data_IF_904530015126
#
_entry.id   IF_904530015126
#
_cell.length_a   1.000
_cell.length_b   1.000
_cell.length_c   1.000
_cell.angle_alpha   90.00
_cell.angle_beta   90.00
_cell.angle_gamma   90.00
#
_symmetry.space_group_name_H-M   'P 1'
#
loop_
_entity.id
_entity.type
_entity.pdbx_description
1 polymer ?
#
# COMPACT_ATOMS: atom_id res chain seq x y z
N UNK A 1 -5.29 -5.59 9.77
CA UNK A 1 -5.22 -5.21 8.24
C UNK A 1 -5.08 -6.33 7.40
N UNK A 2 -6.21 -6.93 6.45
CA UNK A 2 -6.33 -7.59 5.47
C UNK A 2 -5.33 -7.58 4.42
N UNK A 3 -5.00 -8.78 3.98
CA UNK A 3 -4.60 -8.87 2.80
C UNK A 3 -4.79 -8.23 1.66
N UNK A 4 -4.03 -7.66 0.79
CA UNK A 4 -4.83 -7.11 -0.84
C UNK A 4 -5.55 -8.06 -1.52
N UNK A 5 -5.19 -9.64 -1.41
CA UNK A 5 -6.19 -10.65 -2.57
C UNK A 5 -7.33 -10.64 -1.24
N UNK A 6 -7.97 -10.71 -0.17
CA UNK A 6 -9.24 -10.72 0.65
C UNK A 6 -10.62 -9.69 -0.11
N UNK A 7 -11.35 -10.13 -0.04
CA UNK A 7 -12.62 -9.36 -0.94
C UNK A 7 -12.56 -7.60 -0.79
N UNK A 8 -13.01 -6.73 -1.88
CA UNK A 8 -12.94 -6.11 -1.62
C UNK A 8 -14.43 -5.54 -1.55
N UNK A 9 -15.18 -4.41 -0.83
CA UNK A 9 -15.99 -3.44 -1.30
C UNK A 9 -16.05 -2.30 -1.92
N UNK A 10 -14.63 -2.18 -2.89
CA UNK A 10 -14.68 -0.86 -3.46
C UNK A 10 -12.87 -1.10 -3.79
N UNK A 11 -12.90 -0.75 -5.13
CA UNK A 11 -11.39 0.56 -5.31
C UNK A 11 -11.42 1.89 -5.58
N UNK A 12 -11.03 2.27 -4.46
CA UNK A 12 -10.17 3.77 -4.68
C UNK A 12 -8.98 4.31 -6.09
N UNK A 13 -9.36 5.47 -6.76
CA UNK A 13 -8.83 5.93 -7.63
C UNK A 13 -8.94 7.54 -7.75
N UNK A 14 -7.96 8.11 -7.98
CA UNK A 14 -8.13 9.61 -8.09
C UNK A 14 -7.93 9.83 -9.80
N UNK A 15 -8.96 10.36 -10.21
CA UNK A 15 -8.76 10.55 -11.84
C UNK A 15 -7.64 11.83 -12.52
N UNK A 16 -6.48 11.49 -13.27
CA UNK A 16 -5.30 12.35 -13.38
C UNK A 16 -5.69 13.67 -13.68
N UNK A 17 -4.79 15.12 -13.28
CA UNK A 17 -5.27 16.40 -13.32
C UNK A 17 -3.83 17.16 -12.86
N UNK A 18 -2.89 16.86 -12.40
CA UNK A 18 -1.84 17.26 -12.30
C UNK A 18 -0.90 16.89 -13.48
N UNK A 19 -0.82 17.73 -14.92
CA UNK A 19 0.17 17.42 -15.75
C UNK A 19 1.67 17.56 -14.94
N UNK A 20 2.42 17.95 -13.89
CA UNK A 20 3.86 18.09 -13.78
C UNK A 20 3.72 16.52 -12.80
N UNK A 21 2.69 15.85 -12.54
CA UNK A 21 3.36 13.94 -12.38
C UNK A 21 3.79 13.81 -13.72
N UNK A 22 3.34 13.90 -15.02
CA UNK A 22 3.64 13.12 -16.56
C UNK A 22 3.83 14.18 -17.53
N UNK A 23 5.04 15.16 -17.15
CA UNK A 23 5.60 16.68 -17.86
C UNK A 23 6.05 16.15 -19.67
N UNK A 24 5.35 16.90 -20.16
CA UNK A 24 5.36 16.33 -21.85
C UNK A 24 4.38 15.47 -21.95
N UNK A 25 4.08 14.28 -21.26
CA UNK A 25 2.95 13.09 -21.58
C UNK A 25 1.65 12.97 -21.11
N UNK A 26 0.92 13.80 -20.17
CA UNK A 26 -0.42 13.92 -20.02
C UNK A 26 -1.17 13.18 -20.76
N UNK A 27 -1.20 13.28 -22.23
CA UNK A 27 -2.20 13.43 -23.02
C UNK A 27 -2.74 11.91 -23.18
N UNK A 28 -1.92 10.28 -23.06
CA UNK A 28 -2.15 9.57 -22.92
C UNK A 28 -2.84 8.86 -21.33
N UNK A 29 -2.36 9.52 -20.62
CA UNK A 29 -2.73 9.04 -18.89
C UNK A 29 -4.33 8.81 -18.73
N UNK A 30 -5.39 10.05 -18.89
CA UNK A 30 -6.26 9.38 -19.07
C UNK A 30 -7.01 8.02 -19.73
N UNK A 31 -6.33 7.92 -21.02
CA UNK A 31 -6.66 6.35 -21.80
C UNK A 31 -6.09 5.20 -20.95
N UNK A 32 -4.95 5.64 -20.14
CA UNK A 32 -4.37 4.42 -19.45
C UNK A 32 -6.02 4.23 -18.06
N UNK A 33 -6.07 5.34 -17.54
CA UNK A 33 -6.85 5.15 -16.48
C UNK A 33 -8.89 4.63 -16.55
N UNK A 34 -8.70 5.11 -17.93
CA UNK A 34 -10.03 4.89 -18.79
C UNK A 34 -10.06 3.04 -18.80
N UNK A 35 -8.53 2.34 -19.12
CA UNK A 35 -8.51 0.77 -19.36
C UNK A 35 -8.50 0.21 -17.75
N UNK A 36 -7.95 0.94 -16.70
CA UNK A 36 -7.78 0.20 -15.80
C UNK A 36 -9.23 0.65 -15.27
N UNK A 37 -10.32 1.08 -15.18
CA UNK A 37 -11.54 1.70 -14.48
C UNK A 37 -12.81 0.78 -15.17
N UNK A 38 -12.20 0.30 -16.44
CA UNK A 38 -13.03 -0.43 -17.48
C UNK A 38 -12.96 -2.15 -16.83
N UNK A 39 -11.89 -2.12 -16.42
CA UNK A 39 -11.27 -3.61 -15.85
C UNK A 39 -11.70 -3.58 -14.59
N UNK A 40 -11.37 -2.72 -13.70
CA UNK A 40 -12.02 -2.83 -12.26
C UNK A 40 -13.66 -2.86 -11.94
N UNK A 41 -14.29 -1.82 -12.90
CA UNK A 41 -16.11 -1.98 -12.71
C UNK A 41 -16.66 -3.01 -13.30
N UNK A 42 -16.02 -4.06 -14.11
CA UNK A 42 -16.42 -5.71 -13.84
C UNK A 42 -16.82 -6.15 -12.97
N UNK A 43 -15.44 -5.97 -12.17
CA UNK A 43 -15.19 -6.89 -10.79
C UNK A 43 -16.00 -5.95 -9.85
N UNK A 44 -15.21 -4.76 -9.50
CA UNK A 44 -15.93 -4.13 -8.30
C UNK A 44 -16.22 -2.97 -8.11
N UNK A 45 -16.89 -2.27 -7.40
CA UNK A 45 -17.08 -1.31 -7.58
C UNK A 45 -16.03 -0.15 -7.10
N UNK A 46 -15.97 1.42 -8.52
CA UNK A 46 -14.90 2.03 -7.97
C UNK A 46 -15.49 3.59 -7.99
N UNK A 47 -14.30 3.74 -7.11
CA UNK A 47 -14.87 5.09 -5.90
C UNK A 47 -13.87 5.66 -6.61
N UNK A 48 -14.02 7.11 -7.98
CA UNK A 48 -13.50 7.64 -8.10
C UNK A 48 -13.33 8.98 -7.97
N UNK A 49 -12.46 9.52 -7.20
CA UNK A 49 -11.92 11.01 -7.04
C UNK A 49 -11.96 12.17 -8.22
N UNK A 50 -12.37 13.02 -8.59
CA UNK A 50 -12.39 13.92 -8.99
C UNK A 50 -12.14 15.53 -8.64
N UNK A 51 -11.45 16.36 -9.14
CA UNK A 51 -11.11 17.72 -8.76
C UNK A 51 -12.36 18.42 -8.79
N UNK A 52 -13.34 18.46 -9.43
CA UNK A 52 -14.20 19.35 -9.49
C UNK A 52 -15.52 19.01 -10.71
N UNK A 53 -16.46 19.67 -10.57
CA UNK A 53 -17.42 18.68 -12.01
C UNK A 53 -17.30 19.11 -13.27
N UNK A 54 -16.36 19.96 -13.53
CA UNK A 54 -16.05 20.53 -15.12
C UNK A 54 -14.67 19.08 -15.21
N UNK A 55 -14.18 18.39 -14.45
CA UNK A 55 -13.11 17.18 -14.02
C UNK A 55 -13.83 15.88 -14.53
N UNK A 56 -14.61 15.85 -13.74
CA UNK A 56 -15.92 14.76 -13.88
C UNK A 56 -16.65 14.30 -15.39
N UNK A 57 -17.02 15.85 -15.47
CA UNK A 57 -17.25 15.68 -17.12
C UNK A 57 -16.08 15.72 -18.20
N UNK A 58 -15.28 15.93 -18.13
CA UNK A 58 -14.01 15.49 -18.90
C UNK A 58 -13.65 13.90 -18.18
N UNK A 59 -13.71 13.74 -17.69
CA UNK A 59 -13.45 12.07 -17.12
C UNK A 59 -14.28 11.14 -17.72
N UNK A 60 -16.09 11.73 -17.53
CA UNK A 60 -16.92 10.83 -17.84
C UNK A 60 -17.08 10.51 -19.75
N UNK A 61 -16.45 11.49 -20.56
CA UNK A 61 -16.28 11.81 -21.98
C UNK A 61 -15.02 11.26 -22.40
N UNK A 62 -14.32 10.89 -21.37
CA UNK A 62 -13.26 10.01 -21.68
C UNK A 62 -13.77 8.33 -21.33
N UNK A 63 -14.28 8.10 -20.40
CA UNK A 63 -14.84 6.59 -20.04
C UNK A 63 -15.50 6.51 -20.99
N UNK A 64 -16.55 7.16 -21.45
CA UNK A 64 -17.84 6.84 -22.66
C UNK A 64 -17.06 6.25 -23.69
N UNK A 65 -15.81 6.88 -24.07
CA UNK A 65 -15.42 6.98 -25.49
C UNK A 65 -14.44 5.53 -25.23
N UNK A 66 -13.95 5.25 -24.31
CA UNK A 66 -13.08 4.01 -24.07
C UNK A 66 -13.87 2.68 -23.59
N UNK A 67 -15.87 3.08 -23.83
CA UNK A 67 -16.29 1.92 -23.38
C UNK A 67 -16.54 1.87 -21.90
N UNK A 68 -16.03 2.04 -21.24
CA UNK A 68 -15.42 2.49 -19.55
C UNK A 68 -16.77 2.95 -18.60
N UNK A 69 -17.44 3.57 -19.17
CA UNK A 69 -18.72 4.41 -18.28
C UNK A 69 -19.40 3.05 -17.90
N UNK A 70 -19.69 2.88 -16.81
CA UNK A 70 -20.80 2.26 -16.00
C UNK A 70 -21.33 2.14 -14.81
N UNK A 71 -22.09 1.79 -14.24
CA UNK A 71 -23.28 2.22 -12.61
C UNK A 71 -22.00 1.74 -11.69
N UNK A 72 -21.18 1.03 -11.91
CA UNK A 72 -20.09 0.52 -10.77
C UNK A 72 -19.20 1.53 -10.41
N UNK A 73 -19.54 2.89 -11.08
CA UNK A 73 -18.32 3.68 -10.50
C UNK A 73 -19.33 5.28 -9.97
N UNK A 74 -18.71 5.59 -8.85
CA UNK A 74 -19.26 6.43 -8.04
C UNK A 74 -18.50 7.89 -8.36
N UNK A 75 -18.49 8.93 -8.35
CA UNK A 75 -17.98 10.14 -8.71
C UNK A 75 -17.84 10.68 -7.20
N UNK A 76 -16.55 11.36 -7.08
CA UNK A 76 -16.46 11.97 -5.62
C UNK A 76 -15.56 13.39 -5.96
N UNK A 77 -16.25 14.33 -5.89
CA UNK A 77 -16.05 16.39 -6.02
C UNK A 77 -15.06 16.14 -5.13
N UNK A 78 -13.87 15.92 -4.96
CA UNK A 78 -12.59 16.26 -3.76
C UNK A 78 -11.35 17.05 -4.61
N UNK A 79 -11.54 17.89 -4.06
CA UNK A 79 -9.78 18.16 -4.46
C UNK A 79 -8.48 18.05 -4.40
N UNK A 80 -7.53 17.41 -4.82
CA UNK A 80 -6.35 16.77 -4.60
C UNK A 80 -5.10 17.46 -5.37
N UNK A 81 -3.74 17.65 -4.92
CA UNK A 81 -2.76 17.84 -5.49
C UNK A 81 -2.32 16.56 -6.29
N UNK A 82 -2.38 15.65 -6.11
CA UNK A 82 -1.93 14.21 -7.05
C UNK A 82 -2.86 13.16 -7.21
N UNK A 83 -2.34 12.27 -7.74
CA UNK A 83 -3.49 11.20 -7.66
C UNK A 83 -3.54 10.17 -7.19
N UNK A 84 -2.28 9.90 -5.85
CA UNK A 84 -1.82 8.71 -5.55
C UNK A 84 -2.41 8.32 -4.30
N UNK A 85 -3.45 7.64 -4.73
CA UNK A 85 -4.29 7.46 -3.75
C UNK A 85 -3.65 6.40 -2.90
N UNK A 86 -3.17 5.45 -2.85
CA UNK A 86 -2.18 4.46 -2.26
C UNK A 86 -1.20 5.00 -0.91
N UNK A 87 -1.13 6.36 -1.54
CA UNK A 87 0.12 7.08 -0.05
C UNK A 87 -0.77 8.40 0.33
N UNK A 88 -1.97 8.76 -0.30
CA UNK A 88 -2.45 10.02 0.14
C UNK A 88 -3.85 9.25 1.17
N UNK A 89 -4.13 8.16 0.77
CA UNK A 89 -5.68 7.45 1.08
C UNK A 89 -5.40 7.35 2.49
N UNK A 90 -6.86 6.45 3.05
CA UNK A 90 -7.17 5.53 4.61
C UNK A 90 -6.48 4.20 4.23
N UNK A 91 -5.78 3.92 5.16
CA UNK A 91 -5.68 2.26 4.65
C UNK A 91 -6.99 1.61 5.51
N UNK A 92 -7.91 0.60 4.84
CA UNK A 92 -9.03 0.21 5.72
C UNK A 92 -8.51 -1.16 6.65
N UNK A 93 -9.17 -0.87 7.36
CA UNK A 93 -9.26 -2.50 7.98
C UNK A 93 -11.12 -3.10 8.43
N UNK A 94 -10.48 -4.25 8.10
CA UNK A 94 -12.15 -5.28 8.61
C UNK A 94 -12.55 -5.09 9.46
N UNK A 95 -13.96 -5.45 9.26
CA UNK A 95 -14.58 -5.51 10.67
C UNK A 95 -13.62 -6.33 11.40
N UNK A 96 -13.73 -6.10 12.89
CA UNK A 96 -13.50 -7.16 13.57
C UNK A 96 -14.71 -8.59 13.53
N UNK A 97 -14.48 -9.77 13.50
CA UNK A 97 -15.33 -10.62 13.36
C UNK A 97 -15.36 -11.25 14.84
N UNK A 98 -16.45 -11.61 15.70
CA UNK A 98 -16.54 -11.77 17.03
C UNK A 98 -16.04 -13.24 16.87
N UNK A 99 -15.00 -12.95 17.31
CA UNK A 99 -14.19 -14.64 17.18
C UNK A 99 -12.25 -14.38 17.31
N UNK A 100 -12.06 -13.40 16.75
CA UNK A 100 -10.46 -13.25 17.33
C UNK A 100 -10.12 -12.69 18.69
N UNK A 101 -9.86 -13.80 19.73
CA UNK A 101 -10.08 -13.24 20.96
C UNK A 101 -8.44 -12.74 21.15
N UNK A 102 -8.23 -11.45 21.67
CA UNK A 102 -7.28 -10.99 22.43
C UNK A 102 -6.47 -12.47 22.68
N UNK A 103 -5.43 -13.17 22.29
CA UNK A 103 -4.50 -14.06 23.03
C UNK A 103 -3.83 -12.97 23.71
N UNK A 104 -4.40 -13.15 25.32
CA UNK A 104 -3.57 -12.46 26.84
C UNK A 104 -2.40 -13.19 26.06
N UNK A 105 -1.63 -12.68 26.34
CA UNK A 105 0.53 -12.66 26.11
C UNK A 105 0.40 -12.92 28.04
N UNK A 106 0.26 -14.38 28.23
CA UNK A 106 0.33 -14.51 29.76
C UNK A 106 2.28 -13.52 30.16
N UNK A 107 1.54 -12.71 31.46
CA UNK A 107 2.82 -11.80 31.87
C UNK A 107 4.12 -12.01 31.76
N UNK A 108 5.61 -11.71 30.92
CA UNK A 108 6.63 -12.25 31.42
C UNK A 108 6.82 -11.65 33.22
N UNK A 109 7.06 -12.93 33.65
CA UNK A 109 7.27 -13.05 35.20
C UNK A 109 9.15 -11.79 34.97
N UNK A 110 9.15 -10.92 35.67
CA UNK A 110 10.07 -10.26 35.97
C UNK A 110 10.79 -10.80 37.27
N UNK A 111 11.96 -11.48 37.15
CA UNK A 111 13.04 -12.28 38.32
C UNK A 111 12.73 -11.01 39.90
N UNK A 112 11.70 -11.27 40.49
CA UNK A 112 12.01 -10.50 41.72
C UNK A 112 13.42 -10.53 42.53
N UNK A 113 13.86 -9.85 42.71
CA UNK A 113 14.89 -9.07 43.68
C UNK A 113 14.00 -8.83 44.94
N UNK A 114 14.26 -9.51 46.17
CA UNK A 114 14.06 -9.35 47.89
C UNK A 114 13.95 -8.10 48.15
N UNK A 115 12.76 -7.89 48.82
CA UNK A 115 12.84 -7.06 50.00
C UNK A 115 11.28 -5.90 49.68
N UNK A 116 10.72 -6.76 51.26
CA UNK A 116 9.57 -6.06 51.96
C UNK A 116 8.33 -5.84 51.12
N UNK A 117 7.27 -6.34 51.79
CA UNK A 117 5.72 -5.83 51.54
C UNK A 117 5.31 -4.87 52.85
N UNK A 118 4.99 -3.67 51.19
CA UNK A 118 4.17 -2.89 51.97
C UNK A 118 2.36 -2.96 51.57
N UNK A 119 1.53 -3.40 52.39
CA UNK A 119 0.12 -3.73 51.99
C UNK A 119 -0.22 -2.35 51.85
N UNK A 120 -1.16 -1.95 50.20
CA UNK A 120 -1.78 -0.99 50.17
C UNK A 120 -3.00 -1.56 50.12
N UNK A 121 -4.16 -1.40 51.54
CA UNK A 121 -5.85 -1.73 51.02
C UNK A 121 -6.47 -0.35 50.89
N UNK A 122 -6.61 0.06 49.38
CA UNK A 122 -7.85 1.00 48.98
C UNK A 122 -8.10 0.69 47.76
N UNK A 123 -9.62 0.62 47.88
CA UNK A 123 -10.65 0.19 47.10
C UNK A 123 -10.07 0.82 45.79
N UNK A 124 -9.48 -0.03 44.53
CA UNK A 124 -9.11 0.46 43.25
C UNK A 124 -10.71 0.38 42.63
N UNK A 125 -11.39 1.70 42.48
CA UNK A 125 -12.31 1.86 41.28
C UNK A 125 -12.10 1.63 39.76
N UNK A 126 -12.36 0.33 39.54
CA UNK A 126 -12.92 -0.05 38.36
C UNK A 126 -13.27 0.81 38.09
N UNK A 127 -12.86 1.12 36.41
CA UNK A 127 -13.71 2.13 35.23
C UNK A 127 -15.04 1.44 34.46
N UNK A 128 -16.04 2.00 35.31
CA UNK A 128 -17.04 1.73 34.62
C UNK A 128 -16.93 0.84 33.15
N UNK A 129 -17.21 -0.28 32.44
CA UNK A 129 -16.99 -0.66 30.98
C UNK A 129 -18.39 0.13 30.53
N UNK A 130 -18.27 1.11 30.29
CA UNK A 130 -19.93 1.65 29.60
C UNK A 130 -19.48 1.00 28.14
N UNK A 131 -20.80 0.14 27.91
CA UNK A 131 -20.55 -1.05 26.86
C UNK A 131 -20.58 0.20 25.53
N UNK A 132 -19.56 0.48 25.13
CA UNK A 132 -19.51 1.12 23.86
C UNK A 132 -19.33 -0.36 23.00
N UNK A 133 -20.89 -0.17 22.09
CA UNK A 133 -20.93 -0.73 20.96
C UNK A 133 -19.49 -1.20 20.40
N UNK A 134 -19.68 -2.38 19.53
CA UNK A 134 -18.13 -2.35 18.47
C UNK A 134 -18.65 -1.51 17.64
N UNK A 135 -18.08 -0.82 16.95
CA UNK A 135 -18.18 0.11 15.60
C UNK A 135 -18.84 -0.67 14.49
N UNK A 136 -19.84 -0.31 14.35
CA UNK A 136 -20.60 -1.45 13.05
C UNK A 136 -19.94 -1.46 11.57
N UNK A 137 -19.27 -0.11 11.36
CA UNK A 137 -18.35 -0.17 10.34
C UNK A 137 -17.16 -0.66 10.22
N UNK A 138 -16.54 -0.42 8.87
CA UNK A 138 -15.12 -0.49 8.83
C UNK A 138 -14.14 0.44 9.37
N UNK A 139 -13.10 0.10 9.80
CA UNK A 139 -12.13 1.09 10.04
C UNK A 139 -10.96 1.93 9.22
N UNK A 140 -10.79 2.64 9.31
CA UNK A 140 -10.02 3.74 8.34
C UNK A 140 -9.12 4.24 8.96
N UNK A 141 -8.08 3.85 8.89
CA UNK A 141 -6.45 4.62 9.68
C UNK A 141 -5.81 5.92 8.54
N UNK A 142 -6.62 6.37 9.07
CA UNK A 142 -5.81 8.07 8.07
C UNK A 142 -4.32 7.77 9.01
N UNK A 143 -3.31 8.00 8.50
CA UNK A 143 -1.95 8.38 8.74
C UNK A 143 -1.82 9.27 7.84
N UNK A 144 -0.93 10.58 8.15
CA UNK A 144 -0.57 11.71 7.90
C UNK A 144 0.17 11.33 6.67
N UNK A 145 0.21 12.36 5.42
CA UNK A 145 0.35 12.24 4.08
C UNK A 145 1.59 13.62 4.05
N UNK A 146 3.01 13.52 3.86
CA UNK A 146 3.45 14.78 3.59
C UNK A 146 4.34 14.88 2.33
N UNK A 147 3.67 14.22 1.37
CA UNK A 147 4.71 13.76 -0.28
C UNK A 147 6.19 13.40 0.06
N UNK A 148 5.70 11.96 0.39
CA UNK A 148 7.16 11.10 0.89
C UNK A 148 8.35 12.32 1.09
N UNK A 149 7.85 13.23 2.05
CA UNK A 149 8.98 14.58 2.47
C UNK A 149 9.75 15.17 1.55
N UNK A 150 8.97 15.15 0.02
CA UNK A 150 10.44 15.47 -1.12
C UNK A 150 9.34 16.88 -1.56
N UNK A 151 7.61 17.00 -1.75
CA UNK A 151 7.38 17.78 -2.39
C UNK A 151 6.31 18.92 -1.13
N UNK A 152 6.36 20.10 -1.98
CA UNK A 152 5.72 21.24 -0.96
C UNK A 152 3.82 21.16 -0.86
N UNK A 153 3.77 20.71 -2.11
CA UNK A 153 2.13 20.51 -2.71
C UNK A 153 1.57 18.93 -2.40
N UNK A 154 1.35 19.02 -0.66
CA UNK A 154 0.41 17.81 -0.46
C UNK A 154 -0.46 18.38 0.71
N UNK A 155 -0.89 19.53 1.16
CA UNK A 155 -2.54 19.46 1.76
C UNK A 155 -3.44 18.75 1.68
N UNK A 156 -3.70 19.57 0.45
CA UNK A 156 -4.98 18.39 -0.18
C UNK A 156 -5.37 17.29 -0.19
N UNK A 157 -3.78 16.37 -0.52
CA UNK A 157 -3.74 14.93 -0.49
C UNK A 157 -3.92 14.38 0.87
N UNK A 158 -3.40 15.20 1.77
CA UNK A 158 -3.05 14.82 3.84
C UNK A 158 -4.79 14.85 3.74
N UNK A 159 -5.58 15.39 2.93
CA UNK A 159 -7.29 15.29 3.69
C UNK A 159 -7.98 14.32 3.16
N UNK A 160 -7.49 13.52 1.90
CA UNK A 160 -7.91 12.59 1.14
C UNK A 160 -8.80 11.84 1.97
N UNK A 161 -7.82 11.22 2.86
CA UNK A 161 -8.48 9.57 3.80
C UNK A 161 -9.22 9.94 4.39
N UNK A 162 -9.51 10.81 5.15
CA UNK A 162 -10.40 11.41 6.00
C UNK A 162 -11.89 11.80 5.37
N UNK A 163 -11.77 12.15 4.46
CA UNK A 163 -12.93 12.35 3.31
C UNK A 163 -13.30 10.51 2.29
N UNK A 164 -12.37 9.64 2.42
CA UNK A 164 -12.43 8.35 1.96
C UNK A 164 -13.01 7.68 3.00
N UNK A 165 -12.96 7.76 4.84
CA UNK A 165 -13.33 7.38 5.22
C UNK A 165 -14.66 7.64 5.79
N UNK A 166 -15.20 8.90 5.89
CA UNK A 166 -16.58 9.71 5.38
C UNK A 166 -17.69 8.40 4.53
N UNK A 167 -16.67 8.72 3.35
CA UNK A 167 -17.49 8.43 2.06
C UNK A 167 -18.20 6.51 2.55
N UNK A 168 -17.35 6.00 2.51
CA UNK A 168 -17.18 4.60 3.21
C UNK A 168 -17.83 4.56 4.55
N UNK A 169 -18.36 5.42 5.20
CA UNK A 169 -18.90 5.34 6.63
C UNK A 169 -17.77 4.80 7.69
N UNK A 170 -16.77 4.94 7.46
CA UNK A 170 -15.96 4.04 8.76
C UNK A 170 -15.70 4.62 9.42
N UNK A 171 -15.33 4.80 10.49
CA UNK A 171 -14.43 4.72 11.87
C UNK A 171 -13.27 5.53 11.39
N UNK A 172 -12.64 6.64 11.69
CA UNK A 172 -12.11 7.17 11.40
C UNK A 172 -10.50 7.38 12.57
N UNK A 173 -9.53 6.42 12.34
CA UNK A 173 -8.71 6.67 13.39
C UNK A 173 -7.64 7.27 12.84
N UNK A 174 -6.82 8.21 14.13
CA UNK A 174 -5.27 8.90 13.75
C UNK A 174 -4.63 8.01 14.38
N UNK A 175 -3.50 7.20 13.65
CA UNK A 175 -2.40 6.55 14.37
C UNK A 175 -1.40 7.26 15.02
N UNK A 176 -0.76 7.15 16.22
CA UNK A 176 0.06 8.32 16.43
C UNK A 176 1.38 7.58 17.26
N UNK A 177 2.11 8.33 17.00
CA UNK A 177 3.51 7.76 18.14
C UNK A 177 4.31 8.73 18.42
N UNK A 178 5.35 8.60 19.93
CA UNK A 178 5.69 9.81 20.37
C UNK A 178 4.51 11.31 20.71
N UNK A 179 3.86 11.00 21.12
CA UNK A 179 3.29 12.27 21.17
C UNK A 179 2.57 13.30 19.25
N UNK A 180 3.10 12.69 18.28
CA UNK A 180 2.87 12.53 17.19
C UNK A 180 2.13 11.72 16.37
N UNK A 181 1.24 12.65 15.16
CA UNK A 181 0.58 11.67 14.33
C UNK A 181 1.54 11.05 13.12
N UNK A 182 1.39 10.20 12.97
CA UNK A 182 2.33 9.05 12.05
C UNK A 182 2.37 10.03 10.88
N UNK A 183 2.86 9.83 10.01
CA UNK A 183 3.26 9.93 8.33
C UNK A 183 3.74 8.23 8.32
N UNK A 184 2.81 7.45 7.33
CA UNK A 184 2.88 6.40 6.95
C UNK A 184 2.31 6.06 5.21
N UNK A 185 2.61 5.71 3.92
CA UNK A 185 2.60 5.82 3.00
C UNK A 185 1.74 4.51 2.86
N UNK A 186 0.87 3.85 2.16
CA UNK A 186 0.58 2.44 1.64
C UNK A 186 1.52 1.88 1.15
N UNK A 187 2.10 2.17 0.20
CA UNK A 187 3.03 2.01 -0.69
C UNK A 187 4.44 1.24 -0.15
N UNK A 188 4.68 2.08 1.13
CA UNK A 188 5.35 1.79 2.03
C UNK A 188 5.38 0.11 3.23
N UNK A 189 4.21 -0.48 2.96
CA UNK A 189 3.97 -1.32 3.82
C UNK A 189 3.43 -2.61 2.62
N UNK A 190 3.40 -3.95 2.81
CA UNK A 190 3.16 -4.92 2.52
C UNK A 190 2.46 -6.10 3.44
N UNK A 191 1.26 -6.62 3.58
CA UNK A 191 0.75 -7.27 4.50
C UNK A 191 0.25 -8.77 4.07
N UNK A 192 0.53 -9.45 4.61
CA UNK A 192 -0.10 -11.08 4.63
C UNK A 192 -1.58 -11.40 5.29
N UNK A 193 -2.03 -10.50 5.99
CA UNK A 193 -3.30 -10.49 6.72
C UNK A 193 -2.91 -11.77 7.73
N UNK A 194 -2.35 -12.25 7.86
CA UNK A 194 -2.23 -12.88 8.91
C UNK A 194 -1.28 -12.31 10.32
N UNK A 195 -0.63 -11.24 10.00
CA UNK A 195 -0.09 -10.81 11.23
C UNK A 195 2.21 -10.16 10.77
N UNK A 196 1.85 -10.74 9.52
CA UNK A 196 3.54 -10.00 8.80
C UNK A 196 2.82 -8.89 8.33
N UNK A 197 4.05 -8.49 8.66
CA UNK A 197 4.38 -7.13 7.24
C UNK A 197 5.94 -6.38 6.82
N UNK A 198 5.71 -6.54 5.81
CA UNK A 198 6.98 -6.20 4.89
C UNK A 198 7.42 -4.44 4.98
N UNK A 199 8.40 -3.65 4.68
CA UNK A 199 8.93 -2.80 4.76
C UNK A 199 10.00 -2.66 4.59
N UNK A 200 10.73 -1.32 4.12
CA UNK A 200 11.98 -1.04 3.81
C UNK A 200 12.99 -0.27 4.70
N UNK A 201 13.59 -0.18 5.48
CA UNK A 201 14.92 0.26 5.76
C UNK A 201 14.94 2.03 5.27
N UNK A 202 15.39 1.68 4.11
CA UNK A 202 15.45 2.99 3.37
C UNK A 202 14.21 4.12 3.12
N UNK A 203 12.76 3.43 3.28
CA UNK A 203 11.75 4.34 3.25
C UNK A 203 11.58 4.71 4.52
N UNK A 204 11.57 3.86 5.79
CA UNK A 204 11.38 4.30 7.39
C UNK A 204 12.21 4.66 7.86
N UNK A 205 13.70 4.62 7.62
CA UNK A 205 14.66 5.56 8.90
C UNK A 205 15.65 6.08 8.33
N UNK A 206 15.34 5.87 7.09
CA UNK A 206 16.67 7.07 6.38
C UNK A 206 16.25 8.35 6.79
N UNK A 207 17.12 8.92 6.38
CA UNK A 207 17.60 10.33 7.14
C UNK A 207 17.24 11.45 6.03
N UNK A 208 17.32 10.58 4.34
CA UNK A 208 16.98 11.30 3.44
C UNK A 208 15.39 11.28 2.92
N UNK A 209 15.03 12.35 3.26
CA UNK A 209 13.08 12.26 2.93
C UNK A 209 12.58 11.19 4.21
N UNK A 210 12.92 11.62 5.09
CA UNK A 210 12.80 11.55 6.59
C UNK A 210 11.37 11.57 6.97
N UNK A 211 9.86 10.70 6.92
CA UNK A 211 9.04 10.91 7.15
C UNK A 211 8.74 11.00 8.23
N UNK A 212 9.59 10.65 9.45
CA UNK A 212 9.09 10.95 11.49
C UNK A 212 10.45 10.98 11.58
N UNK A 213 10.63 12.39 12.22
CA UNK A 213 11.90 12.28 13.22
C UNK A 213 11.87 11.64 14.34
N UNK A 214 12.79 11.85 15.00
CA UNK A 214 12.79 10.25 15.53
C UNK A 214 12.51 9.10 16.29
N UNK A 215 11.44 8.77 15.04
CA UNK A 215 11.13 7.58 15.27
C UNK A 215 12.20 6.61 14.53
N UNK A 216 12.49 5.50 15.90
CA UNK A 216 13.12 4.11 15.42
C UNK A 216 12.40 2.54 15.30
N UNK A 217 13.25 2.08 14.38
CA UNK A 217 12.69 0.55 13.95
C UNK A 217 11.75 -0.02 15.19
N UNK A 218 11.84 -0.01 16.76
CA UNK A 218 11.07 -0.14 17.60
C UNK A 218 9.56 0.38 17.53
N UNK A 219 9.72 2.14 17.43
CA UNK A 219 8.74 2.81 17.11
C UNK A 219 7.65 2.48 15.87
N UNK A 220 8.02 1.78 14.60
CA UNK A 220 7.40 1.57 13.64
C UNK A 220 6.52 0.11 13.88
N UNK A 221 7.34 -0.65 14.37
CA UNK A 221 7.27 -2.16 14.70
C UNK A 221 6.19 -2.36 16.02
N UNK A 222 5.86 -1.43 16.46
CA UNK A 222 5.43 -0.71 17.83
C UNK A 222 3.99 -0.13 17.05
N UNK A 223 3.45 0.22 16.26
CA UNK A 223 2.85 0.87 15.42
C UNK A 223 2.06 0.15 14.53
N UNK A 224 2.86 -0.41 13.77
CA UNK A 224 2.53 -1.85 13.25
C UNK A 224 1.85 -2.80 13.79
N UNK A 225 2.11 -2.90 14.95
CA UNK A 225 1.38 -4.07 15.54
C UNK A 225 0.28 -3.41 16.42
N UNK A 226 -0.27 -2.67 16.87
CA UNK A 226 -1.10 -1.09 17.48
C UNK A 226 -2.23 -1.37 16.51
N UNK A 227 -1.89 -0.68 15.60
CA UNK A 227 -2.61 0.04 14.34
C UNK A 227 -3.10 -0.99 13.20
N UNK A 228 -2.14 -1.88 12.63
CA UNK A 228 -2.45 -2.60 11.34
C UNK A 228 -2.95 -4.33 12.16
N UNK A 229 -2.06 -4.74 13.09
CA UNK A 229 -2.38 -5.99 13.93
C UNK A 229 -1.86 -6.81 13.20
N UNK A 230 -0.09 -6.21 12.56
CA UNK A 230 0.91 -6.94 12.10
C UNK A 230 2.17 -7.09 13.01
N UNK A 231 2.11 -7.80 13.90
CA UNK A 231 3.20 -7.55 15.26
C UNK A 231 4.48 -8.16 14.53
N UNK A 232 4.54 -9.43 13.46
CA UNK A 232 5.72 -9.43 13.17
C UNK A 232 6.11 -8.59 11.72
N UNK A 233 7.71 -7.99 11.56
CA UNK A 233 8.00 -6.71 10.80
C UNK A 233 9.23 -7.35 9.68
N UNK A 234 9.29 -8.06 8.59
CA UNK A 234 10.29 -7.88 7.91
C UNK A 234 10.60 -6.98 6.86
N UNK A 235 12.13 -6.38 7.64
CA UNK A 235 12.60 -5.13 7.41
C UNK A 235 13.39 -5.52 5.60
N UNK A 236 13.30 -5.16 4.61
CA UNK A 236 14.12 -5.06 3.26
C UNK A 236 14.76 -3.52 3.58
N UNK A 237 15.66 -4.00 2.75
CA UNK A 237 16.91 -2.70 2.47
C UNK A 237 16.71 -1.33 1.55
N UNK A 238 17.18 -1.61 0.72
CA UNK A 238 17.27 -0.11 0.45
C UNK A 238 16.17 -0.83 -1.41
N UNK A 239 15.43 0.45 -1.62
CA UNK A 239 14.65 0.39 -2.57
C UNK A 239 15.13 0.21 -4.30
N UNK A 240 14.24 0.45 -5.24
CA UNK A 240 15.25 0.24 -6.48
C UNK A 240 15.31 1.77 -7.34
N UNK A 241 16.79 2.01 -7.99
CA UNK A 241 16.97 2.99 -8.91
C UNK A 241 15.88 3.81 -9.51
N UNK A 242 15.80 4.96 -9.32
CA UNK A 242 14.84 5.85 -10.08
C UNK A 242 13.50 5.89 -8.94
N UNK A 243 13.22 5.15 -8.28
CA UNK A 243 11.62 4.98 -7.05
C UNK A 243 12.18 6.96 -6.56
N UNK A 244 11.19 7.60 -6.74
CA UNK A 244 10.35 8.74 -6.05
C UNK A 244 10.05 8.57 -4.65
N UNK A 245 9.38 7.62 -3.93
CA UNK A 245 9.07 7.42 -2.98
C UNK A 245 10.49 7.23 -1.76
N UNK A 246 11.39 6.73 -1.86
CA UNK A 246 13.12 6.41 -1.42
C UNK A 246 12.55 4.93 -1.02
N UNK A 247 12.58 4.32 -1.80
CA UNK A 247 12.32 2.75 -0.75
C UNK A 247 11.06 2.06 -0.79
N UNK A 248 10.10 2.48 -1.17
CA UNK A 248 8.61 1.88 -1.02
C UNK A 248 8.70 0.17 -1.61
N UNK A 249 8.55 -0.36 -0.49
CA UNK A 249 8.19 -1.85 -1.02
C UNK A 249 7.45 -2.51 -2.14
N UNK A 250 6.30 -1.86 -2.43
CA UNK A 250 5.60 -1.98 -3.57
C UNK A 250 5.91 -2.30 -4.79
N UNK A 251 7.22 -1.79 -4.46
CA UNK A 251 8.28 -1.77 -5.96
C UNK A 251 9.34 -3.39 -5.83
N UNK A 252 8.90 -3.46 -4.64
CA UNK A 252 10.34 -4.74 -4.52
C UNK A 252 9.61 -6.14 -4.33
N UNK A 253 8.71 -5.93 -3.76
CA UNK A 253 8.20 -7.39 -2.57
C UNK A 253 6.61 -7.27 -2.32
N UNK A 254 6.02 -8.65 -2.84
CA UNK A 254 4.29 -8.55 -2.31
C UNK A 254 4.47 -9.64 -1.84
N UNK A 255 3.37 -9.51 -1.05
CA UNK A 255 2.67 -10.72 -0.48
C UNK A 255 2.11 -11.33 -1.35
N UNK A 256 1.33 -12.68 -2.36
CA UNK A 256 0.69 -13.29 -2.57
C UNK A 256 -0.10 -14.22 -2.06
N UNK A 257 0.40 -14.91 -1.15
CA UNK A 257 -0.39 -15.23 -0.33
C UNK A 257 0.13 -15.45 1.10
N UNK A 258 -0.66 -15.85 2.37
CA UNK A 258 0.08 -15.33 3.73
C UNK A 258 1.08 -16.40 3.96
N UNK A 259 2.42 -17.33 3.17
CA UNK A 259 3.37 -17.80 2.84
C UNK A 259 4.18 -17.26 2.07
N UNK A 260 3.80 -16.48 0.65
CA UNK A 260 4.51 -16.81 -0.28
C UNK A 260 4.46 -15.03 -0.72
N UNK A 261 6.10 -14.72 -1.55
CA UNK A 261 6.00 -13.92 -1.69
C UNK A 261 6.46 -13.63 -3.31
N UNK A 262 6.40 -12.51 -4.07
CA UNK A 262 6.98 -12.28 -5.25
C UNK A 262 8.35 -11.39 -4.35
N UNK A 263 8.99 -11.11 -5.91
CA UNK A 263 10.38 -10.37 -5.19
C UNK A 263 11.33 -10.31 -6.66
N UNK A 264 11.36 -9.02 -7.19
CA UNK A 264 11.99 -8.39 -8.19
C UNK A 264 13.31 -8.87 -7.81
N UNK A 265 14.38 -9.58 -8.74
CA UNK A 265 15.53 -9.77 -9.12
C UNK A 265 15.93 -9.13 -10.29
N UNK A 266 17.62 -8.79 -10.43
CA UNK A 266 18.33 -8.71 -11.25
C UNK A 266 19.51 -9.43 -11.63
N UNK A 267 19.62 -9.87 -12.70
CA UNK A 267 20.61 -11.23 -13.19
C UNK A 267 21.89 -10.30 -13.89
N UNK A 268 21.54 -9.32 -14.35
CA UNK A 268 22.67 -8.29 -14.86
C UNK A 268 23.64 -7.32 -13.71
N UNK A 269 24.75 -8.25 -13.45
CA UNK A 269 25.60 -7.82 -12.51
C UNK A 269 25.84 -6.25 -12.50
N UNK A 270 26.20 -5.62 -13.72
CA UNK A 270 26.53 -4.61 -14.29
C UNK A 270 24.86 -3.41 -13.68
N UNK A 271 24.30 -3.88 -14.05
CA UNK A 271 22.99 -2.75 -13.54
C UNK A 271 22.32 -2.72 -11.92
N UNK A 272 22.76 -1.08 -12.05
CA UNK A 272 22.31 -0.61 -10.32
C UNK A 272 21.55 -0.96 -9.73
N UNK A 273 20.50 -2.10 -10.05
CA UNK A 273 19.11 -2.61 -8.95
C UNK A 273 19.92 -3.62 -8.77
N UNK A 274 20.75 -4.23 -9.57
CA UNK A 274 21.30 -6.05 -8.81
C UNK A 274 21.95 -6.01 -7.56
N UNK A 275 22.65 -5.26 -6.90
CA UNK A 275 23.22 -5.27 -5.62
C UNK A 275 21.97 -5.09 -4.47
N UNK A 276 21.19 -4.42 -4.36
CA UNK A 276 20.13 -3.88 -3.84
C UNK A 276 18.65 -4.67 -3.45
N UNK A 277 18.60 -5.51 -4.58
CA UNK A 277 17.59 -6.37 -4.70
C UNK A 277 17.86 -7.84 -4.26
N UNK A 278 19.66 -8.38 -4.55
CA UNK A 278 20.23 -9.29 -4.26
C UNK A 278 20.19 -9.38 -2.46
N UNK A 279 20.53 -8.64 -2.53
CA UNK A 279 20.66 -8.34 -0.77
C UNK A 279 19.25 -8.05 0.31
N UNK A 280 18.36 -7.84 -1.00
CA UNK A 280 16.98 -7.98 -0.48
C UNK A 280 16.23 -9.42 -0.61
N UNK A 281 16.77 -9.99 -1.48
CA UNK A 281 15.94 -11.20 -1.28
C UNK A 281 17.14 -12.18 -0.69
N UNK A 282 18.73 -12.02 -0.59
CA UNK A 282 19.14 -12.83 1.11
C UNK A 282 18.23 -12.50 2.96
N UNK A 283 17.92 -11.24 2.66
CA UNK A 283 16.98 -10.93 4.08
C UNK A 283 15.61 -11.49 3.88
N UNK A 284 15.09 -11.75 2.61
CA UNK A 284 13.47 -13.02 2.62
C UNK A 284 14.05 -14.17 2.95
N UNK A 285 14.93 -14.55 2.58
CA UNK A 285 15.51 -16.38 2.29
C UNK A 285 15.59 -16.69 3.96
N UNK A 286 16.23 -15.61 4.52
CA UNK A 286 16.52 -15.61 5.80
C UNK A 286 15.61 -15.13 6.97
N UNK A 287 14.12 -14.73 6.28
CA UNK A 287 13.38 -14.26 6.97
C UNK A 287 12.04 -15.52 7.60
N UNK A 288 11.57 -14.93 8.57
CA UNK A 288 9.89 -15.83 8.87
C UNK A 288 9.05 -15.09 8.86
N UNK A 289 7.70 -15.93 8.71
CA UNK A 289 6.64 -15.19 9.15
C UNK A 289 6.30 -15.12 10.66
N UNK A 290 5.03 -14.74 11.01
CA UNK A 290 4.23 -14.89 12.25
C UNK A 290 4.31 -15.77 13.20
N UNK A 291 4.17 -16.80 12.51
CA UNK A 291 4.37 -18.32 12.92
C UNK A 291 5.63 -18.94 13.37
N UNK A 292 6.70 -17.89 12.25
CA UNK A 292 8.16 -18.96 12.83
C UNK A 292 8.63 -19.73 11.37
N UNK A 293 7.70 -19.78 10.47
CA UNK A 293 7.85 -20.61 9.33
C UNK A 293 8.89 -19.69 7.86
N UNK A 294 9.25 -20.10 7.10
CA UNK A 294 9.96 -20.00 6.36
C UNK A 294 9.07 -19.66 4.97
N UNK A 295 9.41 -18.39 4.45
CA UNK A 295 8.59 -17.89 2.98
C UNK A 295 8.94 -18.45 2.05
N UNK A 296 7.82 -19.09 0.96
CA UNK A 296 8.40 -18.93 -0.46
C UNK A 296 8.23 -17.78 -0.85
N UNK A 297 9.68 -17.98 -1.89
CA UNK A 297 9.82 -16.62 -2.18
C UNK A 297 9.61 -17.19 -4.10
N UNK A 298 9.25 -16.85 -5.02
CA UNK A 298 9.04 -16.36 -6.30
C UNK A 298 10.17 -15.00 -6.91
N UNK A 299 10.66 -15.58 -7.72
CA UNK A 299 11.45 -14.51 -8.21
C UNK A 299 10.56 -13.83 -9.41
N UNK A 300 11.13 -12.46 -10.14
CA UNK A 300 10.67 -12.26 -11.18
C UNK A 300 11.39 -11.63 -11.72
N UNK A 301 12.44 -11.66 -12.89
CA UNK A 301 13.07 -10.69 -13.18
C UNK A 301 12.91 -9.22 -13.57
N UNK A 302 13.33 -7.85 -13.14
CA UNK A 302 13.21 -7.07 -13.60
C UNK A 302 12.79 -6.65 -14.78
N UNK A 303 11.77 -5.66 -15.40
CA UNK A 303 11.90 -5.17 -16.53
C UNK A 303 13.31 -4.91 -17.08
N UNK A 304 13.76 -4.80 -18.39
CA UNK A 304 14.85 -3.73 -18.64
C UNK A 304 14.40 -2.50 -18.21
N UNK A 305 15.80 -1.64 -18.42
CA UNK A 305 15.55 -0.32 -18.21
C UNK A 305 14.44 0.64 -19.03
N UNK A 306 13.52 1.02 -18.51
CA UNK A 306 12.59 1.92 -19.07
C UNK A 306 13.18 3.00 -19.00
N UNK A 307 13.47 3.68 -20.39
CA UNK A 307 14.08 5.33 -20.28
C UNK A 307 13.06 6.51 -20.96
N UNK A 308 13.44 7.82 -20.16
CA UNK A 308 12.65 8.49 -21.09
C UNK A 308 13.23 9.93 -20.81
N UNK A 309 13.68 10.18 -22.03
CA UNK A 309 14.67 11.80 -21.69
C UNK A 309 15.62 12.04 -20.63
N UNK A 310 16.45 10.57 -21.04
CA UNK A 310 18.20 9.50 -20.64
C UNK A 310 17.99 9.61 -18.74
N UNK A 311 16.39 9.73 -18.53
CA UNK A 311 16.17 9.12 -17.48
C UNK A 311 15.90 7.80 -17.08
N UNK A 312 16.20 7.31 -16.40
CA UNK A 312 15.26 5.80 -16.32
C UNK A 312 14.60 5.99 -15.07
N UNK A 313 13.85 5.18 -15.47
CA UNK A 313 12.37 5.32 -14.46
C UNK A 313 12.37 4.36 -13.50
N UNK A 314 11.49 4.21 -12.37
CA UNK A 314 11.80 3.23 -11.52
C UNK A 314 10.28 1.95 -12.09
N UNK A 315 10.09 1.16 -13.18
CA UNK A 315 9.65 0.64 -13.83
C UNK A 315 9.57 -1.25 -13.21
N UNK A 316 8.82 -1.46 -12.51
CA UNK A 316 8.80 -2.62 -11.97
C UNK A 316 7.40 -3.40 -11.84
N UNK A 317 7.60 -4.38 -12.47
CA UNK A 317 6.46 -5.90 -12.39
C UNK A 317 5.66 -6.05 -10.89
N UNK A 318 6.60 -5.87 -9.74
CA UNK A 318 5.80 -5.81 -8.12
C UNK A 318 4.48 -4.86 -8.14
N UNK A 319 4.68 -3.66 -8.97
CA UNK A 319 3.61 -2.31 -8.62
C UNK A 319 2.46 -2.95 -9.30
N UNK A 320 1.77 -4.34 -9.47
CA UNK A 320 0.58 -4.49 -9.72
C UNK A 320 -0.03 -4.48 -8.69
N UNK A 321 -1.60 -4.68 -8.74
CA UNK A 321 -2.74 -4.79 -8.05
C UNK A 321 -3.61 -5.54 -8.14
N UNK A 322 -4.48 -6.13 -7.16
CA UNK A 322 -5.15 -7.35 -6.63
C UNK A 322 -6.53 -7.05 -6.03
N UNK A 323 -7.29 -7.31 -7.65
CA UNK A 323 -8.70 -7.21 -7.22
C UNK A 323 -9.32 -7.78 -7.46
N UNK A 324 -10.95 -7.72 -7.24
CA UNK A 324 -11.74 -9.04 -6.78
C UNK A 324 -11.89 -9.50 -8.12
N UNK A 325 -11.57 -10.43 -8.16
CA UNK A 325 -11.38 -11.56 -9.89
C UNK A 325 -10.36 -11.03 -10.99
N UNK A 326 -9.47 -10.28 -10.78
CA UNK A 326 -8.68 -9.89 -11.21
C UNK A 326 -7.40 -9.25 -10.62
N UNK A 327 -6.27 -9.71 -11.47
CA UNK A 327 -4.92 -8.41 -11.19
C UNK A 327 -4.48 -8.14 -12.10
N UNK A 328 -4.31 -6.62 -11.83
CA UNK A 328 -3.73 -5.68 -12.75
C UNK A 328 -2.17 -5.74 -12.87
N UNK A 329 -1.47 -5.86 -13.81
CA UNK A 329 -0.42 -6.05 -14.35
C UNK A 329 0.36 -4.72 -15.13
N UNK A 330 1.24 -4.25 -14.52
CA UNK A 330 1.93 -3.34 -15.41
C UNK A 330 2.34 -4.11 -15.60
N UNK A 331 2.98 -3.52 -17.54
CA UNK A 331 3.80 -3.76 -18.50
C UNK A 331 4.50 -2.88 -19.53
N UNK A 332 5.59 -2.94 -20.06
CA UNK A 332 6.73 -2.21 -20.12
C UNK A 332 7.41 -2.16 -21.57
N UNK A 333 6.97 -3.20 -22.42
CA UNK A 333 6.79 -3.68 -23.83
C UNK A 333 8.46 -3.92 -23.85
N UNK A 334 8.85 -5.00 -22.81
CA UNK A 334 10.01 -5.92 -22.70
C UNK A 334 9.74 -7.07 -22.88
N UNK A 335 10.93 -7.57 -22.65
CA UNK A 335 11.55 -9.29 -22.99
C UNK A 335 10.72 -9.90 -21.86
N UNK A 336 11.01 -9.24 -20.18
CA UNK A 336 10.16 -10.03 -19.57
C UNK A 336 9.36 -9.87 -18.83
N UNK A 337 8.03 -9.17 -19.77
CA UNK A 337 6.64 -9.01 -19.40
C UNK A 337 6.21 -10.23 -19.53
N UNK A 338 6.02 -11.41 -20.43
CA UNK A 338 5.63 -12.48 -20.47
C UNK A 338 6.11 -13.02 -19.68
N UNK A 339 7.55 -12.82 -19.19
CA UNK A 339 7.84 -14.24 -17.54
C UNK A 339 6.86 -13.35 -16.33
N UNK A 340 6.68 -12.26 -16.57
CA UNK A 340 6.28 -11.53 -15.15
C UNK A 340 4.59 -12.05 -15.20
N UNK A 341 4.47 -11.81 -15.87
CA UNK A 341 2.64 -11.77 -16.53
C UNK A 341 2.31 -13.44 -16.62
N UNK A 342 2.97 -14.60 -17.01
CA UNK A 342 2.65 -15.79 -16.08
C UNK A 342 3.21 -16.47 -15.09
N UNK A 343 4.14 -15.97 -14.60
CA UNK A 343 4.65 -16.10 -12.97
C UNK A 343 3.12 -15.98 -12.43
N UNK A 344 3.01 -14.42 -12.62
CA UNK A 344 1.83 -13.62 -11.83
C UNK A 344 0.41 -15.10 -12.28
N UNK A 345 -0.09 -15.46 -13.36
CA UNK A 345 -1.15 -16.57 -13.92
C UNK A 345 -0.83 -17.92 -12.78
N UNK A 346 0.02 -18.21 -12.74
CA UNK A 346 0.25 -19.03 -11.93
C UNK A 346 0.01 -19.08 -10.63
N UNK A 347 0.30 -17.78 -10.06
CA UNK A 347 0.58 -17.65 -8.51
C UNK A 347 -1.41 -17.23 -8.30
N UNK A 348 -1.78 -16.70 -8.87
CA UNK A 348 -3.44 -16.26 -8.97
C UNK A 348 -4.44 -16.84 -10.30
N UNK A 349 -4.06 -18.05 -9.97
CA UNK A 349 -5.35 -19.32 -11.25
C UNK A 349 -6.51 -18.87 -10.86
N UNK A 350 -7.56 -18.37 -10.25
CA UNK A 350 -8.69 -17.53 -10.08
C UNK A 350 -8.91 -16.58 -10.18
N UNK A 351 -7.92 -15.65 -10.62
CA UNK A 351 -8.08 -13.64 -11.03
C UNK A 351 -7.61 -13.91 -12.83
N UNK A 352 -7.88 -13.37 -13.29
CA UNK A 352 -7.97 -12.76 -14.86
C UNK A 352 -6.75 -11.55 -14.22
N UNK A 353 -5.38 -12.19 -15.24
CA UNK A 353 -4.39 -11.53 -15.29
C UNK A 353 -4.41 -10.68 -16.29
N UNK A 354 -4.80 -8.91 -16.18
CA UNK A 354 -4.76 -8.03 -17.32
C UNK A 354 -3.65 -7.04 -17.16
N UNK A 355 -2.60 -6.88 -18.08
CA UNK A 355 -1.69 -6.47 -18.74
C UNK A 355 -2.32 -4.99 -18.97
N UNK A 356 -1.12 -3.88 -18.13
CA UNK A 356 -1.41 -2.47 -18.30
C UNK A 356 -0.41 -1.87 -19.14
N UNK A 357 -0.45 -1.65 -20.15
CA UNK A 357 0.71 -0.70 -20.59
C UNK A 357 0.66 0.38 -19.51
N UNK A 358 2.47 0.57 -19.03
CA UNK A 358 2.91 1.03 -18.20
C UNK A 358 3.83 2.21 -18.56
N UNK A 359 4.54 2.14 -20.02
CA UNK A 359 5.45 2.52 -20.29
C UNK A 359 5.23 4.09 -20.03
N UNK A 360 4.48 4.58 -20.85
CA UNK A 360 3.97 6.16 -20.49
C UNK A 360 3.58 6.52 -19.24
N UNK A 361 2.87 5.97 -18.21
CA UNK A 361 2.76 6.13 -17.23
C UNK A 361 3.26 6.10 -15.84
N UNK A 362 4.56 5.39 -16.24
CA UNK A 362 5.46 4.78 -15.28
C UNK A 362 6.20 6.85 -15.26
N UNK A 363 5.88 7.03 -15.85
CA UNK A 363 6.99 8.78 -16.48
C UNK A 363 6.51 9.49 -14.73
N UNK A 364 5.22 9.74 -14.29
CA UNK A 364 4.69 9.79 -12.68
C UNK A 364 5.61 8.97 -12.04
N UNK A 365 6.15 8.61 -11.55
CA UNK A 365 7.09 7.11 -10.93
C UNK A 365 6.05 6.69 -9.75
N UNK A 366 5.24 5.87 -10.78
CA UNK A 366 4.40 5.12 -9.79
C UNK A 366 3.80 4.03 -10.82
N UNK A 367 3.00 3.36 -10.82
CA UNK A 367 2.06 2.28 -11.65
C UNK A 367 1.04 1.90 -10.86
N UNK A 368 0.27 0.60 -10.61
CA UNK A 368 -1.27 0.12 -10.64
C UNK A 368 -1.38 0.20 -9.28
N UNK A 369 -0.53 -0.63 -8.43
CA UNK A 369 -0.39 -0.33 -7.16
C UNK A 369 -0.68 1.31 -6.37
N UNK A 370 0.54 2.13 -6.71
CA UNK A 370 0.35 3.12 -6.35
C UNK A 370 -0.59 4.11 -6.17
N UNK A 371 -1.83 4.26 -7.32
CA UNK A 371 -2.76 4.69 -7.62
C UNK A 371 -3.92 4.29 -6.90
N UNK A 372 -4.12 3.03 -6.59
CA UNK A 372 -5.32 2.47 -5.93
C UNK A 372 -5.01 2.25 -4.49
N UNK A 373 -6.36 2.46 -3.87
CA UNK A 373 -6.78 1.77 -2.39
C UNK A 373 -7.93 0.95 -2.29
N UNK A 374 -7.39 -0.35 -1.81
CA UNK A 374 -8.55 -0.82 -1.52
C UNK A 374 -9.31 -0.48 -0.50
N UNK A 375 -10.77 -1.48 -0.34
CA UNK A 375 -11.64 -1.06 0.67
C UNK A 375 -12.21 -2.33 0.89
N UNK A 376 -11.85 -3.08 1.70
CA UNK A 376 -12.29 -4.36 2.34
C UNK A 376 -13.81 -4.50 2.43
N UNK A 377 -14.23 -5.68 2.34
CA UNK A 377 -15.52 -6.12 3.16
C UNK A 377 -15.93 -5.99 4.42
#
# INVERSE_FOLDING_TARGET
>A
MPAEWEPHAATWLAWPHYEGDWPGKFEPIPWVYAEIIRTLAKHEPVELVVTNRSAAKSARRVLERAHALSDNIRFHYWRTNRVWLRDSGCIFLSKRQPGFARRDHPGRLCPQKNGEAHEFTGPVKQPKNDGALAPEGPIALKFRFNAWAKYSNWRLDDKIGSLMAKAAKADEVHPESLGARIVLEGGSIDVNGAGTILTTEECLLSKEQERNPHMTRAHYEKAFADYLGAPHTIWLGRGIFGDDTHGHVDDLTRFVSPGTVVTMVDSDSSDVNHGPLRANLRRLQSARDQDGKQLTIVEIPMPQPVLFESRRLPASYANFYIANGVLLAPVFNRPNDGIALNTLAELFPTREIVPIYSGDFIWGFGAMHCMTQQQPE
#
